data_IF_839401287904
#
_entry.id   IF_839401287904
#
_cell.length_a   1.000
_cell.length_b   1.000
_cell.length_c   1.000
_cell.angle_alpha   90.00
_cell.angle_beta   90.00
_cell.angle_gamma   90.00
#
_symmetry.space_group_name_H-M   'P 1'
#
loop_
_entity.id
_entity.type
_entity.pdbx_description
1 polymer ?
#
# COMPACT_ATOMS: atom_id res chain seq x y z
N UNK A 1 -5.87 -30.01 18.39
CA UNK A 1 -5.14 -30.69 18.19
C UNK A 1 -4.79 -29.91 16.71
N UNK A 2 -2.64 -29.93 17.26
CA UNK A 2 -2.19 -29.85 15.72
C UNK A 2 -2.36 -30.54 14.90
N UNK A 3 -3.00 -30.47 13.59
CA UNK A 3 -3.00 -31.42 12.30
C UNK A 3 -1.56 -31.30 11.51
N UNK A 4 -0.55 -32.37 12.09
CA UNK A 4 0.50 -32.79 11.95
C UNK A 4 1.23 -32.89 10.35
N UNK A 5 0.38 -32.12 9.32
CA UNK A 5 0.67 -32.00 7.75
C UNK A 5 0.30 -30.79 7.62
N UNK A 6 -0.39 -29.95 8.53
CA UNK A 6 -0.87 -28.48 7.72
C UNK A 6 0.58 -27.66 8.13
N UNK A 7 0.74 -26.83 6.79
CA UNK A 7 1.58 -25.99 6.69
C UNK A 7 1.12 -25.21 7.97
N UNK A 8 2.31 -24.42 8.66
CA UNK A 8 1.76 -23.06 9.41
C UNK A 8 3.15 -22.13 9.62
N UNK A 9 4.40 -22.58 8.87
CA UNK A 9 5.23 -21.25 8.86
C UNK A 9 5.78 -21.89 7.29
N UNK A 10 7.20 -21.16 7.06
CA UNK A 10 7.78 -20.92 5.88
C UNK A 10 9.38 -20.58 5.99
N UNK A 11 10.15 -20.45 5.41
CA UNK A 11 11.70 -20.51 5.23
C UNK A 11 11.96 -20.02 3.90
N UNK A 12 12.48 -18.87 3.84
CA UNK A 12 12.54 -18.45 2.58
C UNK A 12 14.23 -17.82 2.43
N UNK A 13 14.75 -18.84 2.00
CA UNK A 13 15.97 -19.13 1.80
C UNK A 13 17.05 -18.33 0.89
N UNK A 14 16.23 -17.61 -0.75
CA UNK A 14 16.93 -16.58 -1.34
C UNK A 14 15.78 -15.42 -1.76
N UNK A 15 16.81 -14.64 -1.79
CA UNK A 15 16.37 -13.13 -2.69
C UNK A 15 15.02 -13.60 -3.43
N UNK A 16 13.80 -12.72 -3.69
CA UNK A 16 12.75 -12.98 -4.84
C UNK A 16 12.23 -11.78 -4.89
N UNK A 17 11.64 -11.42 -5.85
CA UNK A 17 10.81 -10.16 -6.40
C UNK A 17 9.78 -10.06 -5.90
N UNK A 18 9.78 -8.58 -5.59
CA UNK A 18 8.78 -7.80 -4.57
C UNK A 18 8.04 -6.74 -5.35
N UNK A 19 6.79 -6.94 -5.32
CA UNK A 19 5.79 -5.78 -5.72
C UNK A 19 6.10 -4.94 -5.13
N UNK A 20 6.27 -3.57 -6.17
CA UNK A 20 6.06 -2.10 -5.79
C UNK A 20 7.81 -1.83 -5.87
N UNK A 21 8.59 -2.46 -6.88
CA UNK A 21 9.95 -2.13 -7.38
C UNK A 21 10.09 -2.16 -9.09
N UNK A 22 9.00 -1.80 -9.71
CA UNK A 22 9.07 -1.95 -10.99
C UNK A 22 9.89 -3.22 -11.92
N UNK A 23 9.27 -4.29 -11.41
CA UNK A 23 10.00 -5.69 -11.49
C UNK A 23 9.01 -6.53 -12.49
N UNK A 24 9.19 -7.07 -13.36
CA UNK A 24 8.70 -7.57 -14.17
C UNK A 24 7.37 -9.01 -14.21
N UNK A 25 8.87 -9.52 -13.11
CA UNK A 25 8.47 -10.87 -12.61
C UNK A 25 7.16 -10.71 -11.22
N UNK A 26 7.15 -9.72 -10.29
CA UNK A 26 6.69 -9.74 -9.35
C UNK A 26 5.07 -9.35 -9.80
N UNK A 27 5.05 -7.61 -10.59
CA UNK A 27 3.88 -6.95 -11.34
C UNK A 27 3.02 -7.67 -11.82
N UNK A 28 3.29 -8.73 -13.03
CA UNK A 28 2.83 -9.69 -13.53
C UNK A 28 2.06 -10.37 -13.03
N UNK A 29 2.68 -11.08 -11.52
CA UNK A 29 1.52 -12.00 -11.11
C UNK A 29 0.73 -11.35 -10.15
N UNK A 30 0.88 -9.87 -9.89
CA UNK A 30 -0.04 -9.32 -9.12
C UNK A 30 -1.26 -9.19 -10.26
N UNK A 31 -0.63 -8.16 -10.97
CA UNK A 31 -1.91 -7.97 -12.24
C UNK A 31 -2.61 -9.26 -12.52
N UNK A 32 -2.20 -10.15 -12.53
CA UNK A 32 -2.84 -11.63 -12.84
C UNK A 32 -3.83 -11.91 -11.95
N UNK A 33 -3.25 -11.65 -10.64
CA UNK A 33 -4.11 -12.19 -9.60
C UNK A 33 -5.76 -10.95 -9.46
N UNK A 34 -5.09 -9.47 -9.54
CA UNK A 34 -6.25 -9.21 -9.92
C UNK A 34 -7.46 -9.50 -10.67
N UNK A 35 -7.09 -9.56 -12.25
CA UNK A 35 -7.68 -10.12 -13.29
C UNK A 35 -8.51 -11.32 -13.47
N UNK A 36 -7.79 -12.47 -12.96
CA UNK A 36 -8.44 -13.61 -12.38
C UNK A 36 -9.33 -13.42 -11.63
N UNK A 37 -9.26 -12.84 -10.34
CA UNK A 37 -10.50 -13.14 -9.40
C UNK A 37 -11.59 -11.87 -10.11
N UNK A 38 -11.58 -11.07 -10.89
CA UNK A 38 -12.63 -10.25 -11.64
C UNK A 38 -13.09 -11.08 -12.72
N UNK A 39 -12.40 -11.70 -13.49
CA UNK A 39 -12.92 -12.70 -14.49
C UNK A 39 -13.59 -13.95 -13.33
N UNK A 40 -14.03 -14.03 -12.40
CA UNK A 40 -13.92 -15.19 -11.93
C UNK A 40 -15.67 -14.54 -11.36
N UNK A 41 -15.72 -13.33 -10.58
CA UNK A 41 -16.54 -12.47 -10.37
C UNK A 41 -17.77 -12.55 -11.46
N UNK A 42 -17.24 -11.75 -12.60
CA UNK A 42 -18.08 -11.69 -13.77
C UNK A 42 -19.00 -12.62 -14.33
N UNK A 43 -18.74 -14.30 -14.02
CA UNK A 43 -19.18 -15.34 -14.31
C UNK A 43 -20.92 -15.33 -13.85
N UNK A 44 -20.75 -14.19 -12.41
CA UNK A 44 -21.64 -14.90 -11.10
C UNK A 44 -23.21 -13.90 -11.87
N UNK A 45 -23.68 -14.70 -11.51
CA UNK A 45 -25.41 -13.53 -11.58
C UNK A 45 -25.82 -12.90 -10.34
N UNK A 46 -25.91 -11.77 -10.31
CA UNK A 46 -26.14 -11.07 -9.06
C UNK A 46 -27.38 -10.65 -8.93
N UNK A 47 -27.86 -10.05 -8.22
CA UNK A 47 -28.93 -9.53 -7.60
C UNK A 47 -29.03 -8.16 -8.68
N UNK A 48 -30.40 -7.73 -9.00
CA UNK A 48 -30.81 -6.47 -10.22
C UNK A 48 -29.98 -6.58 -11.44
N UNK A 49 -29.41 -7.63 -11.40
CA UNK A 49 -27.99 -7.57 -12.81
C UNK A 49 -27.46 -6.50 -12.48
N UNK A 50 -27.11 -6.06 -11.19
CA UNK A 50 -25.67 -5.48 -10.17
C UNK A 50 -24.57 -5.64 -11.15
N UNK A 51 -23.94 -4.75 -12.60
CA UNK A 51 -22.78 -5.28 -13.06
C UNK A 51 -21.48 -5.28 -12.10
N UNK A 52 -21.21 -6.73 -11.97
CA UNK A 52 -19.73 -6.56 -10.76
C UNK A 52 -18.46 -5.96 -11.18
N UNK A 53 -18.07 -5.10 -9.99
CA UNK A 53 -16.79 -4.30 -10.22
C UNK A 53 -15.75 -4.97 -9.11
N UNK A 54 -15.12 -4.53 -9.08
CA UNK A 54 -13.86 -4.99 -7.99
C UNK A 54 -12.97 -3.73 -7.57
N UNK A 55 -12.58 -3.72 -6.34
CA UNK A 55 -11.52 -2.92 -6.06
C UNK A 55 -10.29 -3.50 -4.89
N UNK A 56 -9.14 -2.82 -5.24
CA UNK A 56 -7.96 -2.85 -3.99
C UNK A 56 -8.18 -1.92 -3.42
N UNK A 57 -8.76 -1.84 -2.26
CA UNK A 57 -9.08 -1.17 -1.23
C UNK A 57 -9.31 -1.98 0.02
N UNK A 58 -8.82 -1.94 1.11
CA UNK A 58 -8.67 -2.46 2.41
C UNK A 58 -9.03 -1.58 3.53
N UNK A 59 -9.06 -0.35 3.64
CA UNK A 59 -9.54 0.58 4.71
C UNK A 59 -8.48 -0.17 5.92
N UNK A 60 -9.26 -0.35 7.39
CA UNK A 60 -8.44 -1.09 8.33
C UNK A 60 -8.29 -2.63 8.18
N UNK A 61 -9.26 -3.39 6.93
CA UNK A 61 -9.09 -4.73 6.72
C UNK A 61 -8.02 -5.42 6.51
N UNK A 62 -6.74 -4.20 6.28
CA UNK A 62 -5.41 -4.86 6.64
C UNK A 62 -5.02 -5.70 7.37
N UNK A 63 -5.21 -4.87 8.71
CA UNK A 63 -5.09 -5.37 10.02
C UNK A 63 -5.72 -6.37 10.47
N UNK A 64 -7.23 -5.95 10.38
CA UNK A 64 -8.11 -6.97 10.87
C UNK A 64 -7.56 -8.60 10.05
N UNK A 65 -7.67 -8.22 9.18
CA UNK A 65 -7.30 -9.93 8.15
C UNK A 65 -5.88 -10.40 8.57
N UNK A 66 -4.57 -9.32 8.61
CA UNK A 66 -3.43 -10.00 8.70
C UNK A 66 -3.56 -10.60 10.54
N UNK A 67 -3.95 -10.15 11.19
CA UNK A 67 -4.22 -10.74 12.40
C UNK A 67 -4.76 -11.87 12.62
N UNK A 68 -5.50 -12.26 11.35
CA UNK A 68 -6.26 -13.59 11.00
C UNK A 68 -5.58 -14.53 10.33
N UNK A 69 -4.59 -13.84 9.68
CA UNK A 69 -3.92 -14.79 8.49
C UNK A 69 -2.33 -15.43 9.27
N UNK A 70 -1.86 -16.73 9.20
CA UNK A 70 -0.62 -17.28 9.70
C UNK A 70 0.45 -16.63 8.86
N UNK A 71 1.46 -17.73 9.07
CA UNK A 71 2.79 -17.00 8.22
C UNK A 71 2.28 -17.55 6.93
N UNK A 72 2.48 -16.27 5.98
CA UNK A 72 2.44 -16.57 4.46
C UNK A 72 4.05 -16.91 3.40
N UNK A 73 3.93 -17.47 2.67
CA UNK A 73 5.20 -17.56 1.72
C UNK A 73 5.75 -16.76 1.25
N UNK A 74 5.45 -15.65 1.46
CA UNK A 74 6.18 -14.14 0.96
C UNK A 74 6.69 -13.85 2.41
N UNK A 75 7.34 -14.94 3.02
CA UNK A 75 8.07 -14.34 4.63
C UNK A 75 7.44 -13.39 5.76
N UNK A 76 6.00 -13.08 4.81
CA UNK A 76 4.98 -12.06 6.06
C UNK A 76 4.98 -13.19 7.76
N UNK A 77 5.15 -13.04 8.56
CA UNK A 77 5.14 -13.76 9.59
C UNK A 77 3.26 -13.89 10.24
N UNK A 78 2.92 -14.61 11.20
CA UNK A 78 1.96 -14.56 11.55
C UNK A 78 0.93 -13.52 12.24
N UNK A 79 -0.06 -12.77 11.91
CA UNK A 79 -0.49 -11.59 12.95
C UNK A 79 -0.21 -10.45 11.83
N UNK A 80 0.87 -10.47 11.43
CA UNK A 80 0.99 -9.34 11.05
C UNK A 80 0.50 -8.45 10.09
N UNK A 81 0.39 -7.04 9.86
CA UNK A 81 -0.66 -6.43 9.00
C UNK A 81 -0.16 -6.92 7.19
N UNK A 82 -1.76 -6.85 6.64
CA UNK A 82 -1.23 -6.74 4.98
C UNK A 82 -0.83 -5.45 4.78
N UNK A 83 -0.38 -5.67 3.77
CA UNK A 83 -0.78 -4.14 2.92
C UNK A 83 -1.75 -2.98 2.96
N UNK A 84 -1.75 -1.73 3.03
CA UNK A 84 -3.15 -0.81 2.39
C UNK A 84 -3.37 -0.82 1.39
N UNK A 85 -4.53 -0.80 0.74
CA UNK A 85 -5.18 -1.04 -0.52
C UNK A 85 -4.25 -1.91 -1.14
N UNK A 86 -3.93 -1.27 -2.58
CA UNK A 86 -2.84 -2.03 -3.59
C UNK A 86 -1.66 -1.27 -2.92
N UNK A 87 -1.19 -0.96 -2.47
CA UNK A 87 0.27 -0.99 -1.83
C UNK A 87 1.71 -2.02 -1.59
N UNK A 88 2.33 -2.08 -2.00
CA UNK A 88 3.25 -2.92 -1.37
C UNK A 88 3.70 -3.15 -0.11
N UNK A 89 3.94 -4.33 0.24
CA UNK A 89 3.75 -4.63 1.25
C UNK A 89 5.09 -3.91 2.54
N UNK A 90 4.64 -3.73 3.37
CA UNK A 90 5.63 -2.83 4.22
C UNK A 90 7.66 -3.40 4.08
N UNK A 91 8.23 -1.67 3.62
CA UNK A 91 9.30 -1.45 3.72
C UNK A 91 10.18 -2.77 2.39
N UNK A 92 9.03 -3.28 1.39
CA UNK A 92 9.19 -3.89 0.27
C UNK A 92 9.62 -3.52 -1.06
N UNK A 93 8.85 -2.18 -0.74
CA UNK A 93 9.59 -1.18 -2.17
C UNK A 93 10.52 -0.27 -1.63
N UNK A 94 11.69 -0.78 -2.75
CA UNK A 94 13.30 -0.60 -2.18
C UNK A 94 13.98 0.40 -3.31
N UNK A 95 12.81 0.29 -4.58
CA UNK A 95 13.89 1.06 -5.66
C UNK A 95 13.24 2.67 -5.79
N UNK A 96 12.85 2.79 -4.83
CA UNK A 96 12.39 4.39 -4.93
C UNK A 96 11.20 4.63 -5.29
N UNK A 97 10.47 6.05 -5.05
CA UNK A 97 9.43 6.01 -5.74
C UNK A 97 8.29 6.21 -6.63
N UNK A 98 9.30 6.06 -7.87
CA UNK A 98 9.28 6.21 -9.45
C UNK A 98 8.84 4.65 -9.71
N UNK A 99 9.33 3.92 -8.58
CA UNK A 99 9.86 2.40 -9.08
C UNK A 99 8.74 1.67 -8.91
N UNK A 100 7.95 2.37 -7.35
CA UNK A 100 6.35 1.60 -6.68
C UNK A 100 5.33 2.41 -7.33
N UNK A 101 5.51 3.47 -7.89
CA UNK A 101 4.82 3.97 -8.57
C UNK A 101 3.92 3.25 -10.05
N UNK A 102 5.36 3.05 -10.48
CA UNK A 102 5.74 2.52 -11.60
C UNK A 102 4.65 1.14 -11.46
N UNK A 103 4.97 -0.15 -10.50
CA UNK A 103 4.31 -0.78 -10.76
C UNK A 103 2.58 -0.92 -9.91
N UNK A 104 2.51 -0.25 -8.94
CA UNK A 104 1.14 0.29 -9.22
C UNK A 104 0.12 0.44 -10.12
N UNK A 105 0.59 1.40 -11.47
CA UNK A 105 0.18 1.49 -12.77
C UNK A 105 0.22 0.39 -13.38
N UNK A 106 1.03 -0.31 -13.36
CA UNK A 106 0.94 -1.38 -14.04
C UNK A 106 -0.85 -2.34 -13.57
N UNK A 107 -1.54 -1.98 -12.72
CA UNK A 107 -2.26 -2.76 -12.14
C UNK A 107 -3.52 -2.31 -13.37
N UNK A 108 -4.36 -3.46 -13.88
CA UNK A 108 -5.58 -3.35 -15.23
C UNK A 108 -6.98 -2.57 -14.23
N UNK A 109 -7.21 -1.78 -14.09
CA UNK A 109 -8.07 -0.51 -13.70
C UNK A 109 -9.59 -1.01 -14.33
N UNK A 110 -9.23 -1.93 -15.76
CA UNK A 110 -10.52 -2.23 -15.95
C UNK A 110 -10.98 -3.19 -15.59
N UNK A 111 -10.08 -4.04 -14.57
CA UNK A 111 -10.43 -5.37 -13.60
C UNK A 111 -10.48 -5.00 -11.93
N UNK A 112 -10.83 -3.34 -11.70
CA UNK A 112 -10.30 -2.84 -10.80
C UNK A 112 -11.40 -1.54 -11.19
N UNK A 113 -12.42 -1.36 -11.38
CA UNK A 113 -13.36 -0.38 -11.81
C UNK A 113 -14.38 0.00 -10.72
N UNK A 114 -14.14 -0.71 -9.53
CA UNK A 114 -14.46 0.15 -8.16
C UNK A 114 -13.29 1.09 -7.53
N UNK A 115 -12.16 1.12 -7.83
CA UNK A 115 -10.84 1.47 -7.55
C UNK A 115 -9.55 0.96 -7.03
N UNK A 116 -8.34 1.09 -7.13
CA UNK A 116 -7.07 0.98 -6.97
C UNK A 116 -6.30 1.88 -5.87
N UNK A 117 -6.42 1.78 -4.75
CA UNK A 117 -6.26 2.57 -3.86
C UNK A 117 -4.40 2.54 -3.38
N UNK A 118 -3.78 3.69 -3.80
CA UNK A 118 -2.56 3.80 -3.63
C UNK A 118 -1.98 4.53 -2.56
N UNK A 119 -1.35 4.45 -1.04
CA UNK A 119 -0.80 5.47 -0.14
C UNK A 119 0.47 5.47 -0.48
N UNK A 120 0.99 6.78 -0.83
CA UNK A 120 2.45 6.94 -0.81
C UNK A 120 2.51 8.22 0.23
N UNK A 121 3.99 8.02 0.55
CA UNK A 121 4.74 8.46 1.83
C UNK A 121 6.16 9.05 1.20
N UNK A 122 6.38 10.37 1.68
CA UNK A 122 7.83 10.25 0.52
C UNK A 122 8.23 11.69 1.75
N UNK A 123 9.91 11.64 1.99
CA UNK A 123 10.29 12.84 3.04
C UNK A 123 10.49 14.16 2.05
N UNK A 124 9.99 15.09 2.51
CA UNK A 124 10.50 16.37 1.89
C UNK A 124 11.91 16.94 1.78
N UNK A 125 12.84 15.79 2.16
CA UNK A 125 13.91 16.45 1.32
C UNK A 125 14.11 15.33 0.03
N UNK A 126 13.78 14.24 0.13
CA UNK A 126 13.41 13.12 -1.37
C UNK A 126 12.48 14.26 -2.06
N UNK A 127 12.14 15.00 -2.28
CA UNK A 127 11.44 15.56 -3.12
C UNK A 127 12.04 17.39 -3.48
N UNK A 128 13.04 17.44 -2.78
CA UNK A 128 14.36 18.49 -3.38
C UNK A 128 14.53 19.34 -2.42
N UNK A 129 15.61 20.25 -2.69
CA UNK A 129 15.94 21.24 -1.72
C UNK A 129 15.03 22.35 -1.13
N UNK A 130 14.76 22.62 -1.91
CA UNK A 130 13.62 24.04 -1.91
C UNK A 130 12.28 23.60 -2.14
N UNK A 131 11.15 24.55 -2.26
CA UNK A 131 10.09 24.27 -2.15
C UNK A 131 9.30 24.25 -3.77
N UNK A 132 9.91 24.97 -4.62
CA UNK A 132 10.03 25.31 -6.08
C UNK A 132 9.85 23.84 -6.34
N UNK A 133 11.35 22.96 -6.60
CA UNK A 133 12.03 21.91 -6.41
C UNK A 133 10.50 20.92 -6.05
N UNK A 134 10.56 20.79 -4.69
CA UNK A 134 9.55 19.83 -4.00
C UNK A 134 8.18 19.75 -5.01
N UNK A 135 7.77 21.17 -5.25
CA UNK A 135 6.57 21.30 -6.35
C UNK A 135 6.55 20.76 -7.59
N UNK A 136 7.79 20.71 -8.49
CA UNK A 136 7.89 20.95 -9.33
C UNK A 136 8.03 19.21 -9.64
N UNK A 137 8.85 18.55 -8.58
CA UNK A 137 9.26 17.25 -8.81
C UNK A 137 8.11 16.43 -9.05
N UNK A 138 6.85 16.63 -7.28
CA UNK A 138 5.79 16.26 -7.00
C UNK A 138 4.90 16.32 -8.02
N UNK A 139 4.52 17.06 -9.04
CA UNK A 139 3.91 17.67 -10.10
C UNK A 139 4.44 16.34 -11.11
N UNK A 140 5.39 16.88 -11.54
CA UNK A 140 6.42 15.72 -12.45
C UNK A 140 5.93 14.21 -12.57
N UNK A 141 6.12 13.75 -10.65
CA UNK A 141 5.51 12.44 -10.77
C UNK A 141 4.11 11.56 -10.69
N UNK A 142 3.58 13.09 -10.61
CA UNK A 142 2.19 13.28 -10.33
C UNK A 142 1.69 12.72 -11.77
N UNK A 143 1.90 13.55 -12.73
CA UNK A 143 2.03 13.78 -14.28
C UNK A 143 2.15 12.17 -15.09
N UNK A 144 3.42 12.04 -14.75
CA UNK A 144 3.94 10.70 -14.45
C UNK A 144 3.00 9.32 -14.51
N UNK A 145 2.48 9.20 -13.37
CA UNK A 145 2.01 8.14 -12.78
C UNK A 145 0.85 8.24 -13.45
N UNK A 146 0.08 9.35 -13.77
CA UNK A 146 -1.59 9.60 -14.26
C UNK A 146 -1.84 9.34 -15.88
N UNK A 147 -0.53 9.59 -16.64
CA UNK A 147 -0.10 9.30 -18.08
C UNK A 147 0.37 7.55 -17.75
N UNK A 148 0.85 7.03 -17.01
CA UNK A 148 1.32 5.40 -16.96
C UNK A 148 -0.28 4.77 -16.66
N UNK A 149 -1.56 5.72 -16.25
CA UNK A 149 -2.37 4.53 -16.01
C UNK A 149 -2.72 4.32 -14.71
N UNK A 150 -2.31 4.85 -13.58
CA UNK A 150 -1.97 4.95 -12.12
C UNK A 150 -3.59 5.72 -12.00
N UNK A 151 -4.43 5.07 -11.20
CA UNK A 151 -5.60 5.11 -10.91
C UNK A 151 -6.21 6.49 -9.81
N UNK A 152 -5.30 6.37 -8.66
CA UNK A 152 -5.52 6.85 -7.45
C UNK A 152 -4.02 7.36 -6.91
N UNK A 153 -4.36 8.29 -5.81
CA UNK A 153 -2.80 8.19 -4.87
C UNK A 153 -3.33 8.94 -3.73
N UNK A 154 -2.73 8.73 -2.48
CA UNK A 154 -2.64 9.62 -1.13
C UNK A 154 -1.53 9.65 -0.92
N UNK A 155 -1.20 11.28 -0.96
CA UNK A 155 0.34 11.70 -0.85
C UNK A 155 0.19 12.08 1.05
N UNK A 156 1.46 11.71 1.28
CA UNK A 156 2.32 12.39 2.52
C UNK A 156 2.98 12.77 2.74
N UNK A 157 3.54 14.28 2.93
CA UNK A 157 4.97 14.84 2.33
C UNK A 157 5.37 15.11 4.26
N UNK A 158 6.07 13.99 4.63
CA UNK A 158 6.21 14.13 6.13
C UNK A 158 6.94 12.86 6.53
N UNK A 159 8.30 13.40 7.74
CA UNK A 159 9.35 12.31 8.49
C UNK A 159 8.41 11.81 9.27
N UNK A 160 9.12 10.21 9.16
CA UNK A 160 8.47 9.43 10.17
C UNK A 160 9.01 9.79 11.92
N UNK A 161 9.67 11.16 12.14
CA UNK A 161 10.14 11.43 13.29
C UNK A 161 8.89 11.79 14.14
N UNK A 162 8.44 12.73 12.91
CA UNK A 162 7.30 13.53 13.11
C UNK A 162 6.27 12.67 13.99
N UNK A 163 5.97 11.45 13.32
CA UNK A 163 4.91 10.66 13.40
C UNK A 163 5.32 9.90 15.39
N UNK A 164 6.72 10.07 15.42
CA UNK A 164 7.03 9.39 16.02
C UNK A 164 6.75 10.59 17.57
N UNK A 165 6.92 11.16 17.91
CA UNK A 165 6.78 12.61 18.16
C UNK A 165 5.58 12.96 18.82
N UNK A 166 5.04 12.37 17.51
CA UNK A 166 3.29 12.99 17.65
C UNK A 166 2.46 11.85 18.75
N UNK A 167 3.12 10.78 18.30
CA UNK A 167 2.55 9.07 19.46
C UNK A 167 3.15 9.82 20.78
N UNK A 168 4.00 10.41 21.20
CA UNK A 168 4.27 10.33 22.68
C UNK A 168 3.92 11.87 23.08
N UNK A 169 4.05 12.72 22.35
CA UNK A 169 3.56 14.48 23.09
C UNK A 169 2.53 14.77 21.81
N UNK A 170 0.85 13.94 22.19
CA UNK A 170 -0.32 14.08 21.04
C UNK A 170 -0.37 15.71 21.14
N UNK A 171 -0.51 16.37 22.18
CA UNK A 171 -1.01 17.78 22.61
C UNK A 171 -0.17 18.42 21.37
N UNK A 172 1.16 18.36 21.52
CA UNK A 172 2.04 19.28 20.46
C UNK A 172 1.32 19.18 18.80
N UNK A 173 0.32 18.58 18.66
CA UNK A 173 -0.02 17.78 17.18
C UNK A 173 -1.41 17.88 17.22
N UNK A 174 -2.38 18.88 17.76
CA UNK A 174 -3.72 18.52 17.76
C UNK A 174 -4.39 18.28 16.13
N UNK A 175 -3.99 18.88 15.30
CA UNK A 175 -4.05 19.00 14.02
C UNK A 175 -3.70 17.79 13.03
N UNK A 176 -2.49 17.42 13.36
CA UNK A 176 -1.94 16.76 12.54
C UNK A 176 -2.50 15.03 12.25
N UNK A 177 -2.48 15.35 10.28
CA UNK A 177 -3.62 14.77 9.59
C UNK A 177 -2.65 14.14 8.58
N UNK A 178 -3.24 12.89 8.79
CA UNK A 178 -2.06 12.29 7.62
C UNK A 178 -3.44 11.24 6.55
N UNK A 179 -2.84 10.50 5.36
CA UNK A 179 -3.86 9.76 4.45
C UNK A 179 -3.33 8.49 4.83
N UNK A 180 -4.35 7.48 5.12
CA UNK A 180 -3.91 6.08 5.15
C UNK A 180 -4.24 4.96 4.34
N UNK A 181 -5.61 5.17 3.54
CA UNK A 181 -6.23 3.82 3.27
C UNK A 181 -7.33 4.68 1.82
N UNK A 182 -7.27 5.51 1.36
CA UNK A 182 -7.80 6.11 0.48
C UNK A 182 -9.05 7.47 1.20
N UNK A 183 -8.40 7.85 2.48
CA UNK A 183 -9.38 8.98 3.46
C UNK A 183 -8.16 9.68 4.29
N UNK A 184 -8.53 10.72 4.65
CA UNK A 184 -7.49 10.94 5.82
C UNK A 184 -7.76 11.07 7.37
N UNK A 185 -7.03 10.92 8.35
CA UNK A 185 -7.35 10.81 9.57
C UNK A 185 -6.39 12.25 10.34
N UNK A 186 -6.98 12.23 11.50
CA UNK A 186 -6.25 12.83 12.89
C UNK A 186 -5.18 11.67 13.38
N UNK A 187 -4.22 11.80 13.21
CA UNK A 187 -2.87 10.67 13.94
C UNK A 187 -3.13 10.57 15.50
N UNK A 188 -3.07 11.79 16.23
CA UNK A 188 -3.82 11.78 17.61
C UNK A 188 -4.95 11.08 18.03
N UNK A 189 -6.03 10.63 17.30
CA UNK A 189 -7.02 9.85 17.07
C UNK A 189 -6.68 8.08 16.82
N UNK A 190 -6.18 7.94 16.34
CA UNK A 190 -5.86 6.07 16.22
C UNK A 190 -5.14 5.76 17.68
N UNK A 191 -5.13 3.99 17.23
CA UNK A 191 -5.26 3.60 18.44
C UNK A 191 -3.92 3.20 18.50
N UNK A 192 -2.57 3.12 19.17
CA UNK A 192 -1.65 2.73 19.45
C UNK A 192 -0.94 2.09 18.28
N UNK A 193 -1.45 0.80 18.01
CA UNK A 193 -1.69 -0.31 16.87
C UNK A 193 -1.46 0.28 15.78
N UNK A 194 -2.71 1.38 15.55
CA UNK A 194 -2.92 1.88 14.11
C UNK A 194 -1.79 2.72 13.91
N UNK A 195 -1.29 3.40 15.04
CA UNK A 195 -0.40 4.43 14.83
C UNK A 195 0.85 3.40 14.34
N UNK A 196 1.31 2.52 15.13
CA UNK A 196 2.50 1.75 14.31
C UNK A 196 2.78 0.81 13.13
N UNK A 197 1.02 0.67 12.54
CA UNK A 197 0.85 -0.01 10.87
C UNK A 197 1.41 1.32 10.15
N UNK A 198 1.08 2.94 10.75
CA UNK A 198 1.39 3.71 9.65
C UNK A 198 2.73 4.16 9.92
N UNK A 199 3.53 3.84 10.85
CA UNK A 199 4.86 4.06 10.87
C UNK A 199 5.98 3.08 10.39
N UNK A 200 5.48 2.05 10.27
CA UNK A 200 5.97 0.61 9.75
C UNK A 200 6.02 0.97 8.39
N UNK A 201 5.06 1.49 8.02
CA UNK A 201 5.04 1.31 6.22
C UNK A 201 6.38 2.26 5.37
N UNK A 202 6.53 2.07 4.24
CA UNK A 202 7.09 2.41 3.38
C UNK A 202 7.65 4.23 3.28
N UNK A 203 8.70 5.00 3.60
CA UNK A 203 8.82 6.38 3.77
C UNK A 203 9.86 6.57 2.17
N UNK A 204 9.11 6.97 1.32
CA UNK A 204 10.34 6.66 0.10
C UNK A 204 11.51 8.08 0.55
N UNK A 205 13.10 7.76 0.47
CA UNK A 205 14.34 8.51 1.15
C UNK A 205 14.53 9.00 -0.47
N UNK A 206 14.07 8.73 -1.31
CA UNK A 206 14.48 9.00 -3.04
C UNK A 206 13.40 8.93 -4.15
N UNK A 207 13.48 10.11 -4.87
CA UNK A 207 12.28 9.60 -6.49
C UNK A 207 12.79 8.59 -6.85
#
# INVERSE_FOLDING_TARGET
>A
MRNPGLAVDYEVEEDYPKFGNNDERADTITAKVLSDFMNNIRKNKTYRQATPTQSILTITSNVVYGKKTGSTPDGRKAGETFASGANPMHGRDSKGALASMASIAKLPYDNAKDGISYTFSIVPQALGNNDSAKINNLVGMLDGYFYDTGHHININVLNRETLLDAMDHPEEYPQLTIRVSGYAVNFIKLSREQQLDVINRTFHQRM
#
